data_IF_924831718065
#
_entry.id   IF_924831718065
#
_cell.length_a   1.000
_cell.length_b   1.000
_cell.length_c   1.000
_cell.angle_alpha   90.00
_cell.angle_beta   90.00
_cell.angle_gamma   90.00
#
_symmetry.space_group_name_H-M   'P 1'
#
loop_
_entity.id
_entity.type
_entity.pdbx_description
1 polymer ?
#
# COMPACT_ATOMS: atom_id res chain seq x y z
N UNK A 1 19.34 3.43 13.97
CA UNK A 1 18.31 3.60 13.26
C UNK A 1 18.75 2.47 12.46
N UNK A 2 18.04 1.20 12.62
CA UNK A 2 18.41 0.13 11.46
C UNK A 2 17.79 -0.20 10.54
N UNK A 3 18.76 -0.01 9.38
CA UNK A 3 18.81 -0.35 8.18
C UNK A 3 17.83 -1.53 8.13
N UNK A 4 16.35 -1.65 8.14
CA UNK A 4 15.30 -2.28 7.30
C UNK A 4 15.48 -1.66 5.96
N UNK A 5 16.17 -2.19 4.96
CA UNK A 5 16.07 -2.33 3.60
C UNK A 5 14.51 -2.24 3.29
N UNK A 6 14.13 -1.36 3.52
CA UNK A 6 12.67 -0.85 3.43
C UNK A 6 11.86 -1.47 2.53
N UNK A 7 11.34 -2.77 3.11
CA UNK A 7 10.62 -3.42 2.30
C UNK A 7 9.34 -2.68 1.49
N UNK A 8 9.02 -2.68 0.64
CA UNK A 8 8.22 -2.24 -0.34
C UNK A 8 7.19 -2.95 -0.78
N UNK A 9 5.86 -3.07 -0.20
CA UNK A 9 5.05 -3.74 -0.87
C UNK A 9 4.06 -3.27 -2.01
N UNK A 10 3.71 -3.95 -3.12
CA UNK A 10 2.94 -3.59 -4.23
C UNK A 10 1.88 -4.52 -4.08
N UNK A 11 1.17 -3.61 -3.94
CA UNK A 11 -0.54 -4.68 -4.42
C UNK A 11 -1.84 -4.08 -5.52
N UNK A 12 -1.80 -5.35 -6.08
CA UNK A 12 -2.83 -5.40 -6.53
C UNK A 12 -4.12 -4.71 -5.90
N UNK A 13 -4.75 -3.67 -5.91
CA UNK A 13 -5.46 -3.10 -5.52
C UNK A 13 -6.72 -3.71 -6.09
N UNK A 14 -6.95 -3.88 -7.05
CA UNK A 14 -8.24 -4.08 -8.37
C UNK A 14 -8.82 -5.31 -7.65
N UNK A 15 -10.39 -5.23 -7.08
CA UNK A 15 -11.42 -6.06 -6.57
C UNK A 15 -10.68 -7.01 -5.24
N UNK A 16 -9.41 -6.57 -4.77
CA UNK A 16 -8.85 -7.22 -3.96
C UNK A 16 -9.28 -7.19 -2.55
N UNK A 17 -9.57 -8.12 -2.38
CA UNK A 17 -10.68 -8.34 -0.85
C UNK A 17 -9.84 -7.71 0.65
N UNK A 18 -8.93 -8.15 0.52
CA UNK A 18 -7.64 -7.68 1.23
C UNK A 18 -7.04 -6.28 1.61
N UNK A 19 -7.23 -5.14 0.96
CA UNK A 19 -6.69 -4.07 0.55
C UNK A 19 -6.99 -3.27 2.16
N UNK A 20 -7.75 -3.10 3.13
CA UNK A 20 -7.36 -2.65 4.10
C UNK A 20 -6.78 -2.99 5.20
N UNK A 21 -6.56 -4.47 5.30
CA UNK A 21 -5.73 -5.49 6.03
C UNK A 21 -4.29 -5.41 5.40
N UNK A 22 -4.05 -5.22 4.26
CA UNK A 22 -2.57 -4.40 4.12
C UNK A 22 -2.27 -3.29 4.50
N UNK A 23 -3.00 -2.40 4.17
CA UNK A 23 -3.06 -0.90 4.71
C UNK A 23 -2.97 -1.31 6.43
N UNK A 24 -3.73 -1.66 7.27
CA UNK A 24 -3.14 -2.17 8.88
C UNK A 24 -1.81 -2.74 8.78
N UNK A 25 -1.21 -3.61 8.35
CA UNK A 25 -0.52 -4.44 8.51
C UNK A 25 1.10 -3.55 7.85
N UNK A 26 1.36 -2.72 6.86
CA UNK A 26 2.05 -2.42 6.34
C UNK A 26 2.33 -1.22 7.46
N UNK A 27 0.86 -0.19 8.15
CA UNK A 27 1.58 0.68 8.80
C UNK A 27 1.62 0.12 10.17
N UNK A 28 1.32 -0.72 10.71
CA UNK A 28 1.43 -1.58 12.02
C UNK A 28 3.31 -1.94 11.72
N UNK A 29 3.85 -2.40 10.81
CA UNK A 29 5.37 -2.76 10.95
C UNK A 29 6.02 -1.23 10.15
N UNK A 30 5.85 -0.32 10.01
CA UNK A 30 6.48 0.71 9.43
C UNK A 30 6.82 0.27 7.80
N UNK A 31 6.08 -0.46 7.10
CA UNK A 31 6.57 -1.00 5.49
C UNK A 31 6.01 -0.13 5.13
N UNK A 32 6.35 0.23 3.62
CA UNK A 32 5.57 1.23 2.83
C UNK A 32 4.57 0.41 2.30
N UNK A 33 3.55 0.48 1.51
CA UNK A 33 2.69 -0.46 0.66
C UNK A 33 2.03 0.67 -0.45
N UNK A 34 2.22 0.28 -1.46
CA UNK A 34 1.80 0.85 -3.24
C UNK A 34 0.74 0.24 -3.51
N UNK A 35 -0.77 1.28 -3.68
CA UNK A 35 -2.19 0.51 -3.92
C UNK A 35 -1.95 0.67 -5.51
N UNK A 36 -1.79 -0.80 -6.14
CA UNK A 36 -1.72 -0.30 -7.81
C UNK A 36 -3.16 -0.84 -8.26
N UNK A 37 -3.80 -0.06 -9.16
CA UNK A 37 -4.67 0.14 -9.90
C UNK A 37 -5.46 0.68 -11.13
N UNK A 38 -6.55 0.44 -12.03
CA UNK A 38 -6.48 1.02 -12.87
C UNK A 38 -7.84 2.25 -12.89
N UNK A 39 -8.03 2.54 -11.61
CA UNK A 39 -8.73 3.79 -10.86
C UNK A 39 -9.69 3.39 -10.04
N UNK A 40 -10.14 4.50 -9.85
CA UNK A 40 -11.61 4.15 -8.75
C UNK A 40 -11.51 4.17 -7.54
N UNK A 41 -9.98 4.38 -6.98
CA UNK A 41 -9.35 3.79 -5.55
C UNK A 41 -9.67 5.08 -4.99
N UNK A 42 -10.07 5.76 -4.25
CA UNK A 42 -9.57 6.92 -3.28
C UNK A 42 -7.97 6.79 -2.82
N UNK A 43 -7.18 7.98 -2.74
CA UNK A 43 -5.85 7.71 -2.06
C UNK A 43 -6.59 7.77 -0.31
N UNK A 44 -5.26 6.91 0.20
CA UNK A 44 -5.50 6.71 1.62
C UNK A 44 -4.69 7.83 2.13
N UNK A 45 -4.83 8.27 3.69
CA UNK A 45 -3.79 9.75 4.17
C UNK A 45 -3.04 9.34 4.93
N UNK A 46 -2.73 7.78 5.25
CA UNK A 46 -1.86 7.43 5.81
C UNK A 46 -0.13 7.39 5.03
N UNK A 47 1.17 8.47 5.54
CA UNK A 47 2.16 8.89 4.93
C UNK A 47 3.02 7.46 4.27
N UNK A 48 2.56 5.92 4.52
CA UNK A 48 3.30 4.62 4.08
C UNK A 48 2.37 3.98 3.34
N UNK A 49 1.42 4.36 3.12
CA UNK A 49 0.29 3.95 1.98
C UNK A 49 0.41 4.94 0.53
N UNK A 50 0.93 4.71 -0.51
CA UNK A 50 0.96 4.92 -2.07
C UNK A 50 -0.25 5.01 -2.72
N UNK A 51 -0.52 5.63 -3.85
CA UNK A 51 -1.53 5.16 -4.69
C UNK A 51 -1.26 5.02 -6.18
N UNK A 52 -1.01 3.85 -7.19
CA UNK A 52 -0.17 4.18 -8.15
C UNK A 52 -1.21 3.65 -9.07
N UNK A 53 -1.81 4.71 -10.15
CA UNK A 53 -2.78 4.10 -11.21
C UNK A 53 -1.96 4.01 -12.03
N UNK A 54 -2.29 2.52 -12.89
CA UNK A 54 -1.51 2.23 -14.31
C UNK A 54 -2.75 2.03 -15.22
N UNK A 55 -2.27 1.86 -16.31
CA UNK A 55 -3.38 1.40 -17.88
C UNK A 55 -2.67 0.73 -18.71
#
# INVERSE_FOLDING_TARGET
MTNASGTIVYVDADACPVKDEVTTIAIRHGCRAVMVCNGGIRPHPHPLIDLAIVN
#
